data_IF_570631646871
#
_entry.id   IF_570631646871
#
_cell.length_a   1.000
_cell.length_b   1.000
_cell.length_c   1.000
_cell.angle_alpha   90.00
_cell.angle_beta   90.00
_cell.angle_gamma   90.00
#
_symmetry.space_group_name_H-M   'P 1'
#
loop_
_entity.id
_entity.type
_entity.pdbx_description
1 polymer ?
#
# COMPACT_ATOMS: atom_id res chain seq x y z
N UNK A 1 -2.44 10.90 -15.12
CA UNK A 1 -3.46 9.72 -14.69
C UNK A 1 -4.51 10.22 -13.89
N UNK A 2 -5.42 10.68 -13.97
CA UNK A 2 -6.01 11.28 -12.39
C UNK A 2 -6.18 9.77 -11.37
N UNK A 3 -6.17 10.97 -10.08
CA UNK A 3 -6.58 9.54 -9.06
C UNK A 3 -7.55 8.52 -9.13
N UNK A 4 -8.66 8.80 -9.52
CA UNK A 4 -10.08 7.99 -9.81
C UNK A 4 -9.59 6.73 -10.80
N UNK A 5 -8.28 7.14 -11.97
CA UNK A 5 -8.61 6.17 -12.52
C UNK A 5 -7.50 5.18 -11.88
N UNK A 6 -6.50 5.82 -11.56
CA UNK A 6 -5.61 5.24 -11.08
C UNK A 6 -6.29 3.99 -9.63
N UNK A 7 -7.32 4.85 -8.82
CA UNK A 7 -7.90 3.93 -7.68
C UNK A 7 -8.66 2.17 -8.26
N UNK A 8 -9.02 3.05 -9.71
CA UNK A 8 -10.09 1.50 -10.41
C UNK A 8 -9.48 1.07 -10.92
N UNK A 9 -7.85 1.15 -11.58
CA UNK A 9 -7.25 0.30 -12.10
C UNK A 9 -6.43 -0.49 -10.59
N UNK A 10 -5.92 0.11 -9.80
CA UNK A 10 -5.68 -0.72 -8.60
C UNK A 10 -6.45 -1.40 -8.07
N UNK A 11 -7.99 -1.53 -7.93
CA UNK A 11 -8.95 -2.22 -7.74
C UNK A 11 -9.00 -3.51 -8.49
N UNK A 12 -8.60 -3.55 -9.65
CA UNK A 12 -8.89 -4.38 -10.75
C UNK A 12 -7.64 -5.72 -10.50
N UNK A 13 -6.53 -4.34 -10.79
CA UNK A 13 -4.84 -5.40 -10.50
C UNK A 13 -4.99 -6.10 -9.12
N UNK A 14 -5.35 -5.42 -8.30
CA UNK A 14 -5.80 -6.05 -6.53
C UNK A 14 -6.99 -7.27 -7.26
N UNK A 15 -7.92 -7.35 -7.36
CA UNK A 15 -8.92 -8.48 -7.58
C UNK A 15 -8.28 -9.34 -8.54
N UNK A 16 -7.41 -9.22 -9.49
CA UNK A 16 -6.66 -10.45 -10.02
C UNK A 16 -5.85 -10.95 -9.31
N UNK A 17 -4.68 -10.50 -8.72
CA UNK A 17 -3.71 -11.18 -8.12
C UNK A 17 -4.13 -11.58 -6.76
N UNK A 18 -5.67 -11.42 -5.63
CA UNK A 18 -5.38 -11.69 -4.56
C UNK A 18 -6.95 -12.34 -4.41
N UNK A 19 -7.46 -12.83 -5.44
CA UNK A 19 -8.92 -12.93 -5.27
C UNK A 19 -9.08 -14.01 -4.32
N UNK A 20 -8.43 -15.08 -4.11
CA UNK A 20 -9.14 -16.48 -3.21
C UNK A 20 -8.55 -15.82 -1.67
N UNK A 21 -8.32 -14.82 -1.54
CA UNK A 21 -7.39 -14.40 -0.43
C UNK A 21 -8.44 -12.99 -0.04
N UNK A 22 -8.87 -12.43 -0.67
CA UNK A 22 -10.18 -10.78 -0.43
C UNK A 22 -10.79 -11.51 -0.14
N UNK A 23 -11.25 -11.26 1.64
CA UNK A 23 -12.52 -11.45 2.45
C UNK A 23 -13.45 -10.37 2.19
N UNK A 24 -13.22 -8.68 2.04
CA UNK A 24 -14.05 -7.88 1.56
C UNK A 24 -13.00 -7.01 0.71
N UNK A 25 -13.57 -5.66 -0.10
CA UNK A 25 -13.05 -4.99 -1.05
C UNK A 25 -14.27 -4.25 -1.04
N UNK A 26 -13.63 -2.21 -0.36
CA UNK A 26 -14.33 -1.47 -0.85
C UNK A 26 -13.80 -0.03 -1.23
N UNK A 27 -14.27 0.55 -2.50
CA UNK A 27 -13.99 1.63 -3.31
C UNK A 27 -14.60 2.80 -2.47
N UNK A 28 -14.23 3.78 -2.24
CA UNK A 28 -14.80 5.13 -1.74
C UNK A 28 -14.24 5.98 -2.69
N UNK A 29 -15.34 6.21 -3.65
CA UNK A 29 -14.85 6.95 -5.02
C UNK A 29 -14.44 8.63 -4.39
N UNK A 30 -15.29 8.97 -3.34
CA UNK A 30 -15.34 10.74 -3.26
C UNK A 30 -13.58 10.61 -2.61
N UNK A 31 -13.10 9.55 -1.98
CA UNK A 31 -11.96 9.84 -1.15
C UNK A 31 -10.61 8.78 -1.99
N UNK A 32 -11.05 8.51 -3.15
CA UNK A 32 -10.25 7.83 -3.69
C UNK A 32 -9.06 6.92 -3.01
N UNK A 33 -10.15 6.51 -2.34
CA UNK A 33 -9.02 5.10 -1.13
C UNK A 33 -9.99 3.80 -1.72
N UNK A 34 -9.34 3.06 -1.69
CA UNK A 34 -9.70 1.80 -1.81
C UNK A 34 -9.20 1.01 -0.02
N UNK A 35 -10.47 0.16 0.03
CA UNK A 35 -10.18 -0.60 1.42
C UNK A 35 -10.34 -2.02 1.02
N UNK A 36 -9.16 -3.03 1.39
CA UNK A 36 -9.77 -4.59 1.12
C UNK A 36 -8.59 -5.11 2.41
N UNK A 37 -9.46 -5.79 2.55
CA UNK A 37 -9.66 -7.03 4.14
C UNK A 37 -9.51 -8.52 3.45
N UNK A 38 -8.07 -9.05 3.56
CA UNK A 38 -7.92 -10.22 3.39
C UNK A 38 -8.43 -11.07 4.41
N UNK A 39 -8.48 -12.22 3.98
CA UNK A 39 -8.73 -13.54 4.88
C UNK A 39 -8.33 -14.05 5.98
N UNK A 40 -6.94 -13.45 6.41
CA UNK A 40 -6.26 -13.80 7.48
C UNK A 40 -6.46 -12.38 8.31
N UNK A 41 -7.51 -11.36 7.69
CA UNK A 41 -7.57 -10.34 9.04
C UNK A 41 -6.91 -8.86 8.63
N UNK A 42 -5.39 -9.53 7.28
CA UNK A 42 -5.02 -8.13 7.46
C UNK A 42 -5.79 -7.16 6.48
N UNK A 43 -5.30 -6.18 6.77
CA UNK A 43 -6.14 -4.47 6.00
C UNK A 43 -4.68 -4.06 5.11
N UNK A 44 -5.84 -3.65 4.31
CA UNK A 44 -4.81 -3.31 2.98
C UNK A 44 -5.72 -2.04 2.57
N UNK A 45 -4.90 -0.46 2.35
CA UNK A 45 -5.82 0.65 1.90
C UNK A 45 -4.66 1.28 1.02
N UNK A 46 -5.27 1.23 -0.19
CA UNK A 46 -4.76 2.29 -1.12
C UNK A 46 -5.58 3.42 -1.46
N UNK A 47 -4.27 4.77 -1.58
CA UNK A 47 -5.09 6.08 -1.56
C UNK A 47 -4.50 6.74 -2.77
N UNK A 48 -5.07 7.68 -3.39
CA UNK A 48 -4.30 8.35 -4.32
C UNK A 48 -5.19 9.77 -4.39
N UNK A 49 -3.93 10.62 -4.97
CA UNK A 49 -4.80 12.24 -5.01
C UNK A 49 -4.40 12.42 -6.48
N UNK A 50 -4.89 13.60 -6.53
CA UNK A 50 -4.50 14.57 -7.77
C UNK A 50 -3.71 15.50 -7.97
N UNK A 51 -2.53 15.43 -6.63
CA UNK A 51 -1.15 16.18 -6.38
C UNK A 51 -0.36 14.83 -7.15
N UNK A 52 -0.47 13.83 -7.29
CA UNK A 52 0.62 12.44 -7.97
C UNK A 52 0.91 11.96 -6.54
N UNK A 53 0.61 12.10 -5.39
CA UNK A 53 0.88 11.46 -3.84
C UNK A 53 0.06 9.97 -3.74
N UNK A 54 0.60 9.32 -3.32
CA UNK A 54 -0.09 7.75 -2.80
C UNK A 54 -0.28 7.23 -1.91
N UNK A 55 -1.03 6.44 -1.11
CA UNK A 55 -0.25 5.97 0.09
C UNK A 55 -0.69 4.71 -0.23
N UNK A 56 0.15 3.23 0.14
CA UNK A 56 -0.24 1.36 0.64
C UNK A 56 -0.16 1.48 2.01
N UNK A 57 -1.02 1.50 2.76
CA UNK A 57 -0.89 0.77 4.18
C UNK A 57 -1.57 -0.16 4.39
N UNK A 58 -0.84 -1.33 5.31
CA UNK A 58 -0.48 -2.53 5.22
C UNK A 58 -1.30 -2.50 7.06
N UNK A 59 -2.36 -3.05 7.36
CA UNK A 59 -2.35 -3.33 8.84
C UNK A 59 -2.48 -4.81 9.03
N UNK A 60 -1.47 -5.10 10.24
CA UNK A 60 -1.45 -6.32 10.47
C UNK A 60 -2.46 -7.22 11.62
N UNK A 61 -2.72 -5.68 12.56
CA UNK A 61 -4.04 -5.57 13.58
C UNK A 61 -3.95 -4.22 14.15
N UNK A 62 -4.58 -3.93 15.06
CA UNK A 62 -5.34 -3.08 15.95
C UNK A 62 -4.20 -2.01 16.21
N UNK A 63 -3.10 -2.59 16.82
CA UNK A 63 -1.92 -2.40 17.43
C UNK A 63 -0.97 -0.94 16.70
N UNK A 64 -0.43 -0.34 18.22
CA UNK A 64 0.14 1.26 17.55
C UNK A 64 1.46 0.39 16.79
N UNK A 65 2.32 0.98 15.72
CA UNK A 65 2.90 0.56 14.57
C UNK A 65 3.16 -0.95 13.85
N UNK A 66 1.52 -1.33 14.20
CA UNK A 66 1.42 -3.26 13.82
C UNK A 66 1.08 -2.73 12.41
N UNK A 67 1.76 -2.31 11.75
CA UNK A 67 1.73 -1.83 10.16
C UNK A 67 2.63 -1.69 9.73
N UNK A 68 2.68 -1.48 8.11
CA UNK A 68 4.16 -0.88 7.24
C UNK A 68 3.19 0.19 6.42
N UNK A 69 3.78 0.96 5.19
CA UNK A 69 2.98 1.99 4.60
C UNK A 69 4.36 2.15 3.60
N UNK A 70 3.94 2.40 2.32
CA UNK A 70 4.55 2.55 1.50
C UNK A 70 4.06 4.02 1.12
N UNK A 71 4.44 5.46 0.47
CA UNK A 71 4.15 6.42 0.31
C UNK A 71 5.12 7.54 -0.17
N UNK A 72 4.35 8.67 -0.34
CA UNK A 72 5.33 9.56 -1.01
C UNK A 72 4.33 11.26 -0.37
N UNK A 73 4.47 10.92 0.58
CA UNK A 73 3.51 12.58 1.06
C UNK A 73 4.49 13.26 1.85
N UNK A 74 5.61 13.59 1.82
CA UNK A 74 6.13 13.99 2.41
C UNK A 74 8.03 14.08 1.77
N UNK A 75 9.09 15.02 1.33
CA UNK A 75 10.21 14.66 1.06
C UNK A 75 11.33 14.73 1.63
N UNK A 76 10.88 14.55 3.41
CA UNK A 76 12.14 15.11 4.11
C UNK A 76 13.06 14.09 4.66
N UNK A 77 12.43 12.64 3.95
CA UNK A 77 13.02 11.44 4.75
C UNK A 77 14.42 11.47 3.76
N UNK A 78 15.61 11.36 4.26
CA UNK A 78 17.00 10.87 3.81
C UNK A 78 17.31 9.64 3.00
N UNK A 79 16.31 9.11 2.16
CA UNK A 79 16.39 7.61 1.36
C UNK A 79 16.67 8.02 -0.03
N UNK A 80 17.39 7.29 -0.85
CA UNK A 80 17.62 7.68 -2.47
C UNK A 80 16.24 7.72 -3.11
N UNK A 81 15.04 7.25 -2.77
CA UNK A 81 14.12 7.17 -3.82
C UNK A 81 13.02 7.97 -3.16
N UNK A 82 13.81 9.15 -2.56
CA UNK A 82 12.81 10.11 -2.26
C UNK A 82 12.02 11.00 -3.30
N UNK A 83 10.48 11.49 -3.37
CA UNK A 83 9.65 11.38 -2.45
C UNK A 83 9.52 10.06 -1.88
N UNK A 84 9.66 8.75 -2.70
CA UNK A 84 9.04 7.73 -2.38
C UNK A 84 9.54 7.05 -1.07
N UNK A 85 9.25 6.39 -0.24
CA UNK A 85 9.90 6.02 0.95
C UNK A 85 9.10 4.87 1.64
N UNK A 86 9.42 3.78 2.26
CA UNK A 86 8.34 2.83 3.24
C UNK A 86 9.25 2.75 4.83
N UNK A 87 7.47 2.91 4.96
CA UNK A 87 7.89 2.47 6.39
C UNK A 87 7.24 1.17 6.98
N UNK A 88 8.46 0.66 7.41
CA UNK A 88 8.59 -0.97 7.81
C UNK A 88 7.90 -0.96 9.39
N UNK A 89 7.16 -2.38 9.28
CA UNK A 89 6.24 -2.66 10.44
C UNK A 89 6.94 -2.38 12.16
N UNK A 90 6.70 -1.67 12.66
CA UNK A 90 7.19 -1.57 14.28
C UNK A 90 8.58 -0.94 14.49
N UNK A 91 9.05 0.03 13.19
CA UNK A 91 10.35 0.85 12.53
C UNK A 91 9.53 2.18 12.38
N UNK A 92 10.13 3.04 13.92
CA UNK A 92 9.89 4.26 13.37
C UNK A 92 11.01 5.14 11.82
N UNK A 93 11.86 4.10 12.03
CA UNK A 93 12.99 4.90 10.72
C UNK A 93 12.33 4.03 9.39
N UNK A 94 12.81 4.95 8.49
CA UNK A 94 12.58 4.88 6.63
C UNK A 94 13.12 4.29 5.93
N UNK A 95 12.66 3.37 5.07
CA UNK A 95 14.06 3.18 3.88
C UNK A 95 13.64 3.20 2.38
N UNK A 96 14.26 2.98 2.19
CA UNK A 96 14.00 3.24 0.34
C UNK A 96 12.83 2.37 -0.15
N UNK A 97 11.97 3.05 -0.50
CA UNK A 97 10.83 2.23 -1.62
C UNK A 97 10.87 2.13 -2.74
N UNK A 98 10.80 0.62 -3.22
CA UNK A 98 10.61 0.32 -4.73
C UNK A 98 9.10 0.62 -5.35
N UNK A 99 8.19 1.14 -4.15
CA UNK A 99 6.96 1.42 -4.98
C UNK A 99 7.16 3.15 -5.32
N UNK A 100 6.67 3.50 -6.31
CA UNK A 100 6.55 4.84 -6.74
C UNK A 100 4.71 5.71 -7.60
N UNK A 101 3.98 4.81 -7.05
CA UNK A 101 2.63 4.97 -7.30
C UNK A 101 1.98 4.95 -8.97
N UNK A 102 2.63 3.89 -9.05
CA UNK A 102 2.11 3.03 -10.61
C UNK A 102 1.29 1.93 -9.71
N UNK A 103 0.27 1.80 -10.06
CA UNK A 103 -0.86 0.60 -9.84
C UNK A 103 -0.27 -0.46 -10.55
N UNK A 104 0.44 -0.51 -11.83
CA UNK A 104 0.71 -1.87 -12.25
C UNK A 104 2.08 -2.45 -11.95
N UNK A 105 3.06 -1.67 -11.43
CA UNK A 105 4.42 -2.12 -10.89
C UNK A 105 4.12 -2.50 -8.96
N UNK A 106 3.41 -1.50 -8.70
CA UNK A 106 2.91 -1.55 -7.04
C UNK A 106 2.37 -2.40 -6.42
N UNK A 107 1.33 -3.08 -7.06
CA UNK A 107 0.61 -4.12 -6.80
C UNK A 107 1.30 -5.14 -6.83
N UNK A 108 1.43 -5.59 -8.15
CA UNK A 108 2.75 -7.04 -8.31
C UNK A 108 3.76 -6.75 -7.02
N UNK A 109 4.66 -6.22 -6.74
CA UNK A 109 5.45 -5.51 -5.82
C UNK A 109 4.46 -5.94 -4.35
N UNK A 110 3.52 -4.90 -3.86
CA UNK A 110 2.86 -5.83 -2.44
C UNK A 110 2.58 -6.73 -2.86
N UNK A 111 2.06 -7.21 -3.29
CA UNK A 111 1.67 -9.05 -3.68
C UNK A 111 2.57 -10.01 -3.14
N UNK A 112 4.25 -9.80 -3.99
CA UNK A 112 5.42 -10.44 -3.89
C UNK A 112 5.58 -10.59 -2.22
N UNK A 113 5.61 -9.23 -1.81
CA UNK A 113 6.05 -8.78 -0.18
C UNK A 113 5.22 -9.56 0.44
N UNK A 114 3.80 -9.27 0.79
CA UNK A 114 2.78 -9.83 1.68
C UNK A 114 2.82 -11.60 1.46
N UNK A 115 3.16 -12.20 0.23
CA UNK A 115 3.11 -13.53 0.11
C UNK A 115 4.30 -14.31 0.71
N UNK A 116 5.23 -14.04 0.62
CA UNK A 116 6.70 -14.12 0.68
C UNK A 116 7.19 -14.02 1.75
N UNK A 117 6.35 -13.06 3.38
CA UNK A 117 6.48 -12.98 5.01
C UNK A 117 7.29 -11.85 4.89
N UNK A 118 7.57 -11.01 3.95
CA UNK A 118 8.61 -10.21 4.21
C UNK A 118 8.02 -9.33 4.72
N UNK A 119 6.95 -8.52 4.90
CA UNK A 119 6.75 -7.50 5.58
C UNK A 119 5.89 -7.37 7.15
N UNK A 120 6.30 -9.26 7.13
CA UNK A 120 5.60 -9.65 8.55
C UNK A 120 6.86 -9.68 9.27
N UNK A 121 8.40 -9.59 8.82
CA UNK A 121 9.19 -9.50 9.60
C UNK A 121 8.95 -8.06 10.65
N UNK A 122 9.78 -8.23 11.67
CA UNK A 122 10.38 -7.32 12.65
C UNK A 122 11.64 -7.23 13.06
N UNK A 123 12.55 -7.93 11.93
CA UNK A 123 14.10 -7.79 12.56
C UNK A 123 14.85 -6.37 11.81
#
# INVERSE_FOLDING_TARGET
MAAISKVLEAKTIFEQLFDKKIKFLTLNQDSRKLHIILNDGIEVYIIYNDHGEYGYNVLFSKLDFDRCRFDNYDDQWDVDSRPHHFHPRKKTEVESSKMIGNPKDDIPYLYKMLISGKLHKIE
#
